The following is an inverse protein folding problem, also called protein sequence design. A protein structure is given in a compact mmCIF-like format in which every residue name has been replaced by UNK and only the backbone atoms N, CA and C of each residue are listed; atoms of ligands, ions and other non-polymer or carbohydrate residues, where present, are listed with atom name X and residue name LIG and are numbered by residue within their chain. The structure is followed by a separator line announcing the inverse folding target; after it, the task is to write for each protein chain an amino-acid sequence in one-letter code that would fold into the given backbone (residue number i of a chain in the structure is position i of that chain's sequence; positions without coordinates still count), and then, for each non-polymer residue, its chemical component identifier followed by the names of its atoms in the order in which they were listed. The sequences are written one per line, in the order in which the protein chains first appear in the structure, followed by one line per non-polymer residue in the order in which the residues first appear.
data_IF_783382761893
#
_entry.id   IF_783382761893
#
_cell.length_a   1.000
_cell.length_b   1.000
_cell.length_c   1.000
_cell.angle_alpha   90.00
_cell.angle_beta   90.00
_cell.angle_gamma   90.00
#
_symmetry.space_group_name_H-M   'P 1'
#
loop_
_entity.id
_entity.type
_entity.pdbx_description
1 polymer ?
#
# COMPACT_ATOMS: atom_id res chain seq x y z
N UNK A 1 29.76 16.39 -19.18
CA UNK A 1 29.48 14.86 -18.85
C UNK A 1 29.84 14.50 -17.34
N UNK A 2 28.46 15.60 -16.96
CA UNK A 2 28.38 14.99 -15.23
C UNK A 2 27.43 13.94 -15.33
N UNK A 3 27.82 12.82 -15.61
CA UNK A 3 27.40 11.82 -15.10
C UNK A 3 26.53 11.64 -13.80
N UNK A 4 25.23 12.21 -13.19
CA UNK A 4 24.83 12.26 -12.12
C UNK A 4 24.61 10.74 -11.92
N UNK A 5 25.42 9.92 -11.58
CA UNK A 5 25.56 8.51 -10.63
C UNK A 5 24.58 8.26 -9.21
N UNK A 6 23.38 9.13 -9.44
CA UNK A 6 22.37 8.29 -8.54
C UNK A 6 22.74 6.88 -8.40
N UNK A 7 23.40 6.98 -7.21
CA UNK A 7 23.47 5.44 -6.09
C UNK A 7 22.17 4.83 -7.14
N UNK A 8 21.71 3.95 -7.56
CA UNK A 8 21.25 2.48 -7.66
C UNK A 8 20.70 1.93 -6.52
N UNK A 9 20.19 2.75 -5.80
CA UNK A 9 19.90 1.75 -4.46
C UNK A 9 19.38 0.80 -4.43
N UNK A 10 19.71 -0.32 -3.70
CA UNK A 10 19.25 -1.62 -4.11
C UNK A 10 17.96 -1.61 -3.57
N UNK A 11 17.15 -2.80 -4.81
CA UNK A 11 15.71 -2.42 -4.94
C UNK A 11 14.86 -3.79 -4.34
N UNK A 12 13.82 -3.66 -3.68
CA UNK A 12 13.51 -4.85 -3.21
C UNK A 12 12.38 -4.92 -3.93
N UNK A 13 12.45 -4.98 -5.21
CA UNK A 13 11.51 -5.39 -6.32
C UNK A 13 10.59 -6.89 -6.11
N UNK A 14 11.65 -7.84 -5.43
CA UNK A 14 10.66 -8.88 -5.72
C UNK A 14 9.69 -8.55 -4.76
N UNK A 15 9.47 -8.04 -3.84
CA UNK A 15 8.52 -7.95 -2.92
C UNK A 15 7.69 -6.76 -3.12
N UNK A 16 7.95 -5.47 -3.49
CA UNK A 16 7.01 -5.02 -4.23
C UNK A 16 5.93 -5.00 -5.46
N UNK A 17 5.63 -6.27 -5.24
CA UNK A 17 4.56 -6.83 -6.59
C UNK A 17 3.54 -7.29 -6.12
N UNK A 18 2.61 -7.19 -7.41
CA UNK A 18 1.44 -7.57 -7.19
C UNK A 18 1.47 -8.78 -7.21
N UNK A 19 -0.12 -9.39 -7.09
CA UNK A 19 -0.31 -11.13 -6.92
C UNK A 19 0.00 -11.69 -8.19
N UNK A 20 0.00 -11.06 -9.45
CA UNK A 20 0.45 -11.94 -10.78
C UNK A 20 2.00 -11.80 -10.82
N UNK A 21 2.97 -11.09 -10.01
CA UNK A 21 4.30 -10.91 -9.72
C UNK A 21 4.73 -9.67 -10.78
N UNK A 22 3.85 -9.00 -11.31
CA UNK A 22 4.38 -7.68 -11.83
C UNK A 22 4.39 -6.66 -10.80
N UNK A 23 5.67 -5.16 -11.12
CA UNK A 23 5.80 -4.49 -9.61
C UNK A 23 4.62 -3.60 -9.90
N UNK A 24 4.61 -3.06 -8.75
CA UNK A 24 3.12 -2.36 -8.44
C UNK A 24 3.36 -1.12 -9.65
N UNK A 25 2.03 -0.44 -10.05
CA UNK A 25 2.36 0.23 -10.66
C UNK A 25 1.99 1.52 -9.75
N UNK A 26 2.63 3.19 -10.38
CA UNK A 26 2.62 3.88 -9.85
C UNK A 26 1.25 4.76 -9.64
N UNK A 27 0.14 4.50 -10.69
CA UNK A 27 -1.14 4.34 -10.83
C UNK A 27 -2.01 3.87 -9.56
N UNK A 28 -1.30 2.64 -9.31
CA UNK A 28 -2.22 1.67 -8.20
C UNK A 28 -2.06 2.36 -6.96
N UNK A 29 -0.74 2.44 -6.67
CA UNK A 29 -0.64 3.33 -5.69
C UNK A 29 -1.13 4.24 -5.21
N UNK A 30 -1.31 5.58 -6.38
CA UNK A 30 -1.61 6.86 -6.26
C UNK A 30 -3.87 7.23 -6.01
N UNK A 31 -4.12 5.75 -6.79
CA UNK A 31 -5.72 5.28 -6.76
C UNK A 31 -5.92 5.42 -5.48
N UNK A 32 -5.19 3.94 -4.37
CA UNK A 32 -5.30 3.72 -3.14
C UNK A 32 -5.23 4.75 -1.72
N UNK A 33 -4.41 5.42 -2.33
CA UNK A 33 -4.15 6.76 -1.36
C UNK A 33 -5.36 7.91 -1.61
N UNK A 34 -6.26 7.58 -0.88
CA UNK A 34 -7.46 8.15 -0.91
C UNK A 34 -7.04 9.80 -0.37
N UNK A 35 -6.16 9.99 0.35
CA UNK A 35 -5.80 11.39 0.98
C UNK A 35 -5.18 12.30 0.04
N UNK A 36 -4.80 11.56 -1.40
CA UNK A 36 -4.28 12.42 -2.47
C UNK A 36 -5.14 12.74 -3.70
N UNK A 37 -6.26 12.10 -3.41
CA UNK A 37 -7.41 12.78 -4.43
C UNK A 37 -7.67 13.99 -4.56
N UNK A 38 -7.66 14.65 -5.59
CA UNK A 38 -7.94 15.94 -5.70
C UNK A 38 -7.02 17.20 -4.74
N UNK A 39 -5.57 16.53 -4.60
CA UNK A 39 -4.52 17.46 -4.19
C UNK A 39 -3.56 17.82 -4.76
N UNK A 40 -3.24 18.88 -4.81
CA UNK A 40 -2.13 19.68 -5.11
C UNK A 40 -0.39 18.56 -5.27
N UNK A 41 -0.68 17.47 -5.25
CA UNK A 41 0.42 16.71 -5.21
C UNK A 41 -0.23 15.39 -6.19
N UNK A 42 1.67 15.07 -6.93
CA UNK A 42 1.02 13.44 -8.04
C UNK A 42 2.12 12.99 -7.31
N UNK A 43 1.86 11.20 -7.90
CA UNK A 43 2.90 10.89 -7.73
C UNK A 43 3.59 10.62 -9.12
N UNK A 44 5.10 11.19 -8.42
CA UNK A 44 6.20 11.07 -9.52
C UNK A 44 6.71 9.34 -9.86
N UNK A 45 6.93 8.66 -8.63
CA UNK A 45 7.50 7.65 -8.26
C UNK A 45 7.15 6.84 -6.94
N UNK A 46 7.89 5.51 -6.84
CA UNK A 46 8.48 5.63 -5.66
C UNK A 46 10.05 4.45 -5.83
N UNK A 47 10.45 4.39 -4.90
CA UNK A 47 11.31 3.44 -4.44
C UNK A 47 11.64 2.34 -3.58
N UNK A 48 11.82 1.40 -3.24
CA UNK A 48 11.63 0.42 -2.42
C UNK A 48 12.95 0.00 -2.24
N UNK A 49 14.21 0.40 -0.64
CA UNK A 49 15.12 0.03 -0.72
C UNK A 49 15.25 -1.46 0.27
N UNK A 50 16.09 -2.42 -0.44
CA UNK A 50 16.57 -3.70 0.03
C UNK A 50 16.70 -3.90 1.60
N UNK A 51 17.17 -2.57 2.40
CA UNK A 51 17.42 -2.58 3.66
C UNK A 51 16.35 -2.62 4.18
N UNK A 52 14.60 -2.31 3.76
CA UNK A 52 13.91 -2.11 4.68
C UNK A 52 13.00 -3.57 4.63
N UNK A 53 13.59 -4.08 3.35
CA UNK A 53 12.84 -5.81 3.17
C UNK A 53 12.82 -6.64 4.45
N UNK A 54 11.91 -7.36 4.50
CA UNK A 54 11.73 -7.98 6.03
C UNK A 54 11.14 -9.62 5.50
N UNK A 55 11.64 -10.80 6.00
CA UNK A 55 10.97 -11.66 5.74
C UNK A 55 9.91 -11.86 7.36
N UNK A 56 8.66 -11.80 7.52
CA UNK A 56 7.88 -12.04 8.53
C UNK A 56 7.29 -13.62 8.60
N UNK A 57 6.56 -13.92 9.62
CA UNK A 57 6.47 -15.05 9.56
C UNK A 57 5.43 -15.88 8.36
N UNK A 58 4.39 -15.01 8.03
CA UNK A 58 3.54 -15.01 7.09
C UNK A 58 3.61 -14.46 5.59
N UNK A 59 4.53 -13.81 5.67
CA UNK A 59 4.95 -12.20 4.79
C UNK A 59 5.86 -12.07 4.16
N UNK A 60 6.14 -11.18 3.00
CA UNK A 60 7.26 -10.34 2.79
C UNK A 60 6.74 -9.23 3.29
N UNK A 61 7.09 -8.55 3.26
CA UNK A 61 7.03 -7.08 3.78
C UNK A 61 8.72 -6.33 3.14
N UNK A 62 7.97 -4.61 3.05
CA UNK A 62 9.25 -3.52 2.95
C UNK A 62 8.42 -2.20 2.74
N UNK A 63 9.56 -1.37 3.30
CA UNK A 63 9.30 0.04 3.65
C UNK A 63 9.13 0.76 1.69
N UNK A 64 7.98 1.19 1.52
CA UNK A 64 7.97 1.97 -0.01
C UNK A 64 8.12 3.48 0.65
N UNK A 65 9.01 4.57 -0.86
CA UNK A 65 8.98 5.34 -0.16
C UNK A 65 8.38 6.29 -1.58
N UNK A 66 7.60 7.39 -1.30
CA UNK A 66 7.13 8.29 -2.23
C UNK A 66 7.60 9.19 -2.64
N UNK A 67 7.64 9.45 -3.30
CA UNK A 67 8.01 10.26 -4.32
C UNK A 67 7.41 11.54 -5.21
N UNK A 68 6.57 12.22 -4.44
CA UNK A 68 5.67 13.63 -4.88
C UNK A 68 6.37 14.69 -5.19
N UNK A 69 5.41 14.94 -6.66
CA UNK A 69 5.20 16.56 -7.25
C UNK A 69 4.50 17.35 -7.17
N UNK A 70 4.81 18.51 -6.43
CA UNK A 70 3.79 19.35 -5.82
C UNK A 70 3.17 19.63 -7.43
N UNK A 71 2.04 20.03 -7.51
CA UNK A 71 1.28 21.32 -8.89
C UNK A 71 1.10 22.23 -8.38
N UNK A 72 2.01 23.12 -8.71
CA UNK A 72 1.75 24.85 -8.61
C UNK A 72 0.58 24.95 -9.83
N UNK A 73 -0.83 25.31 -9.45
CA UNK A 73 -1.55 25.99 -9.94
C UNK A 73 -1.48 27.18 -9.91
N UNK A 74 -0.65 27.66 -10.70
CA UNK A 74 -0.46 29.56 -11.21
C UNK A 74 -1.61 29.85 -11.50
N UNK A 75 -2.61 29.95 -10.51
CA UNK A 75 -4.05 30.99 -10.70
C UNK A 75 -4.43 31.32 -9.29
N UNK A 76 -3.62 31.62 -8.26
CA UNK A 76 -4.32 31.72 -6.72
C UNK A 76 -3.35 33.78 -6.80
N UNK A 77 -4.11 34.24 -7.49
CA UNK A 77 -3.90 35.88 -7.65
C UNK A 77 -5.28 36.18 -7.44
N UNK A 78 -5.84 35.60 -6.33
CA UNK A 78 -7.05 36.41 -5.76
C UNK A 78 -6.94 36.40 -4.08
N UNK A 79 -6.87 37.70 -4.09
CA UNK A 79 -7.30 37.91 -2.39
C UNK A 79 -8.67 37.48 -2.02
N UNK A 80 -8.98 37.29 -0.39
CA UNK A 80 -10.35 36.85 0.42
C UNK A 80 -10.74 35.78 0.06
N UNK A 81 -11.04 35.38 1.28
CA UNK A 81 -12.42 34.56 1.66
C UNK A 81 -12.43 33.05 1.13
N UNK A 82 -11.42 31.88 1.87
CA UNK A 82 -11.46 30.78 1.80
C UNK A 82 -11.87 29.97 3.18
N UNK A 83 -13.31 29.54 3.18
CA UNK A 83 -13.87 29.08 4.53
C UNK A 83 -12.57 28.19 5.15
N UNK A 84 -13.21 27.63 6.13
CA UNK A 84 -12.44 26.83 6.99
C UNK A 84 -12.12 25.45 6.91
N UNK A 85 -13.05 25.06 6.22
CA UNK A 85 -13.65 23.68 6.24
C UNK A 85 -12.56 23.64 4.76
N UNK A 86 -11.74 24.21 3.81
CA UNK A 86 -11.42 23.66 3.06
C UNK A 86 -9.86 23.75 2.70
N UNK A 87 -9.22 24.40 4.37
CA UNK A 87 -8.19 23.95 4.95
C UNK A 87 -7.65 22.83 5.61
N UNK A 88 -8.43 21.48 5.11
CA UNK A 88 -8.23 20.20 5.59
C UNK A 88 -7.66 19.56 4.19
N UNK A 89 -8.08 20.42 3.12
CA UNK A 89 -6.90 19.52 2.06
C UNK A 89 -6.09 19.88 1.37
N UNK A 90 -5.28 20.33 2.51
CA UNK A 90 -3.65 20.90 2.58
C UNK A 90 -2.76 19.78 3.43
N UNK A 91 -3.03 18.91 3.71
CA UNK A 91 -2.03 18.04 4.71
C UNK A 91 -1.71 17.26 3.84
N UNK A 92 0.41 17.26 3.57
CA UNK A 92 1.24 16.49 2.44
C UNK A 92 0.55 15.09 2.33
N UNK A 93 1.09 14.61 1.65
CA UNK A 93 0.88 13.49 1.48
C UNK A 93 1.57 12.05 1.93
N UNK A 94 1.59 10.57 2.47
CA UNK A 94 2.26 10.14 3.25
C UNK A 94 3.84 9.84 2.00
N UNK A 95 4.86 10.50 2.92
CA UNK A 95 6.09 10.13 2.47
C UNK A 95 6.53 8.46 2.30
N UNK A 96 6.00 7.84 3.18
CA UNK A 96 6.23 6.62 2.77
C UNK A 96 5.14 5.37 3.29
N UNK A 97 5.45 4.08 2.98
CA UNK A 97 4.39 3.30 2.98
C UNK A 97 4.88 1.97 4.08
N UNK A 98 4.28 1.17 4.23
CA UNK A 98 4.53 -0.48 4.69
C UNK A 98 3.28 -1.14 3.74
N UNK A 99 4.04 -1.72 2.75
CA UNK A 99 3.79 -2.87 2.03
C UNK A 99 4.02 -3.86 2.70
N UNK A 100 2.79 -4.90 2.67
CA UNK A 100 2.95 -6.44 2.74
C UNK A 100 2.31 -7.18 1.90
N UNK A 101 3.35 -8.50 1.61
CA UNK A 101 2.70 -9.59 0.60
C UNK A 101 2.58 -10.77 0.95
N UNK A 102 1.29 -11.47 1.16
CA UNK A 102 1.30 -13.05 1.49
C UNK A 102 0.56 -13.45 0.07
N UNK A 103 1.58 -14.69 0.01
CA UNK A 103 1.46 -15.42 -0.91
C UNK A 103 1.10 -17.17 -0.15
N UNK A 104 0.14 -17.20 0.01
CA UNK A 104 -0.07 -18.85 0.64
C UNK A 104 0.54 -20.17 -0.41
N UNK A 105 0.70 -19.85 -1.60
CA UNK A 105 1.14 -20.68 -1.89
C UNK A 105 2.96 -20.78 -1.90
N UNK A 106 3.38 -20.25 -1.14
CA UNK A 106 5.01 -19.81 -0.97
C UNK A 106 4.92 -20.27 0.56
N UNK A 107 4.12 -20.76 1.20
CA UNK A 107 4.16 -20.92 2.97
C UNK A 107 3.94 -22.22 2.90
N UNK A 108 4.91 -23.19 3.40
CA UNK A 108 4.82 -24.74 3.61
C UNK A 108 4.06 -25.01 4.32
N UNK A 109 3.16 -24.80 5.11
CA UNK A 109 2.56 -25.03 6.56
C UNK A 109 1.25 -24.64 5.56
N UNK A 110 1.06 -23.88 4.29
CA UNK A 110 -0.61 -23.51 3.76
C UNK A 110 -0.47 -24.66 2.94
N UNK A 111 0.49 -25.38 2.56
CA UNK A 111 0.45 -26.08 1.22
C UNK A 111 0.25 -27.23 1.97
N UNK A 112 1.02 -27.85 3.22
CA UNK A 112 0.20 -28.78 4.22
C UNK A 112 -0.47 -28.83 4.33
N UNK A 113 -1.44 -27.62 4.20
CA UNK A 113 -2.56 -27.17 5.19
C UNK A 113 -4.07 -27.57 3.93
N UNK A 114 -3.49 -27.14 2.35
CA UNK A 114 -4.14 -27.67 1.74
C UNK A 114 -4.17 -29.10 1.19
N UNK A 115 -3.31 -29.45 1.17
CA UNK A 115 -3.21 -31.43 1.05
C UNK A 115 -4.70 -31.84 2.42
N UNK A 116 -3.90 -31.36 3.72
CA UNK A 116 -4.57 -32.27 5.11
C UNK A 116 -5.80 -31.97 5.41
N UNK A 117 -6.22 -30.82 5.05
CA UNK A 117 -7.02 -30.03 5.49
C UNK A 117 -7.36 -28.96 4.79
N UNK A 118 -7.85 -28.65 3.55
CA UNK A 118 -8.75 -27.71 2.98
C UNK A 118 -9.45 -26.96 3.21
N UNK A 119 -10.03 -27.00 3.79
CA UNK A 119 -11.77 -26.17 4.73
C UNK A 119 -10.84 -25.12 5.48
N UNK A 120 -9.69 -25.81 6.21
CA UNK A 120 -9.35 -24.87 7.02
C UNK A 120 -8.70 -23.71 6.25
N UNK A 121 -7.63 -24.24 4.99
CA UNK A 121 -6.77 -23.08 4.54
C UNK A 121 -8.26 -22.14 3.47
N UNK A 122 -9.09 -22.54 3.28
CA UNK A 122 -10.24 -21.63 2.75
C UNK A 122 -10.47 -20.94 3.89
N UNK A 123 -10.96 -21.25 5.13
CA UNK A 123 -11.78 -20.45 6.11
C UNK A 123 -10.73 -19.48 6.64
N UNK A 124 -9.26 -19.40 6.95
CA UNK A 124 -8.10 -18.67 6.76
C UNK A 124 -8.07 -17.65 5.57
N UNK A 125 -8.04 -18.06 4.58
CA UNK A 125 -8.56 -16.73 3.46
C UNK A 125 -9.19 -16.25 3.60
N UNK A 126 -10.80 -16.56 4.02
CA UNK A 126 -12.08 -16.11 4.24
C UNK A 126 -11.56 -14.83 5.67
N UNK A 127 -10.40 -15.30 6.54
CA UNK A 127 -10.46 -14.66 7.56
C UNK A 127 -9.56 -13.39 7.60
N UNK A 128 -9.03 -13.52 6.44
CA UNK A 128 -7.97 -12.29 6.31
C UNK A 128 -8.78 -11.67 4.97
N UNK A 129 -10.15 -11.51 3.99
CA UNK A 129 -10.87 -11.15 3.61
C UNK A 129 -11.54 -10.32 4.51
N UNK A 130 -12.49 -10.87 5.94
CA UNK A 130 -12.69 -10.07 6.90
C UNK A 130 -11.88 -8.89 7.33
N UNK A 131 -10.79 -8.72 7.44
CA UNK A 131 -10.10 -8.31 8.63
C UNK A 131 -9.62 -7.29 7.33
N UNK A 132 -9.02 -7.36 6.25
CA UNK A 132 -8.77 -6.63 5.45
C UNK A 132 -10.04 -5.31 4.69
N UNK A 133 -11.11 -6.07 4.13
CA UNK A 133 -13.04 -5.28 4.64
C UNK A 133 -13.25 -4.20 5.11
N UNK A 134 -12.18 -4.94 6.79
CA UNK A 134 -12.83 -4.07 7.45
C UNK A 134 -11.86 -2.72 8.00
N UNK A 135 -10.65 -2.66 7.76
CA UNK A 135 -9.57 -2.39 7.93
C UNK A 135 -9.75 -1.06 6.59
N UNK A 136 -10.41 -1.45 5.44
CA UNK A 136 -10.30 -0.72 4.32
C UNK A 136 -11.92 0.01 4.27
N UNK A 137 -12.61 -0.31 5.52
CA UNK A 137 -13.88 -0.09 5.66
C UNK A 137 -13.95 1.78 6.00
N UNK A 138 -15.15 2.08 5.92
CA UNK A 138 -15.81 3.69 6.34
C UNK A 138 -15.86 3.43 8.19
N UNK A 139 -16.47 1.98 8.27
CA UNK A 139 -16.80 2.26 9.78
C UNK A 139 -15.48 1.79 10.69
N UNK A 140 -14.31 1.27 10.29
CA UNK A 140 -12.70 1.80 10.67
C UNK A 140 -12.27 2.78 10.64
N UNK A 141 -12.54 3.70 9.55
CA UNK A 141 -11.95 5.00 9.57
C UNK A 141 -13.04 5.86 10.57
N UNK A 142 -14.28 5.95 10.71
CA UNK A 142 -15.39 6.20 11.90
C UNK A 142 -14.73 6.28 13.26
N UNK A 143 -14.15 4.68 13.77
CA UNK A 143 -13.41 4.16 14.74
C UNK A 143 -12.30 5.19 15.46
N UNK A 144 -11.20 5.32 13.83
CA UNK A 144 -10.14 6.27 14.32
C UNK A 144 -10.53 7.67 14.61
N UNK A 145 -11.31 8.17 13.74
CA UNK A 145 -11.70 9.80 13.74
C UNK A 145 -12.60 10.10 15.27
N UNK A 146 -13.69 9.36 14.98
CA UNK A 146 -14.45 9.61 15.72
C UNK A 146 -14.87 8.79 17.91
N UNK A 147 -14.06 7.65 17.76
CA UNK A 147 -13.80 7.37 19.10
C UNK A 147 -12.33 7.09 19.81
N UNK A 148 -11.53 7.83 18.34
CA UNK A 148 -9.99 7.80 18.58
C UNK A 148 -9.64 6.81 19.51
N UNK A 149 -9.49 5.55 18.59
CA UNK A 149 -9.31 4.38 18.50
C UNK A 149 -7.78 4.42 17.50
N UNK A 150 -6.75 3.81 18.12
CA UNK A 150 -5.62 3.89 17.43
C UNK A 150 -5.36 2.23 16.85
N UNK A 151 -5.61 2.49 15.17
CA UNK A 151 -5.46 1.69 14.25
C UNK A 151 -4.61 1.91 13.27
N UNK A 152 -3.58 0.92 12.68
CA UNK A 152 -2.85 1.29 11.48
C UNK A 152 -3.21 1.72 10.62
N UNK A 153 -3.09 2.66 9.83
CA UNK A 153 -4.12 3.29 8.37
C UNK A 153 -3.49 1.77 7.36
N UNK A 154 -4.78 1.32 6.69
CA UNK A 154 -4.96 0.64 5.46
C UNK A 154 -5.36 1.26 4.10
N UNK A 155 -4.27 1.65 3.32
CA UNK A 155 -4.50 2.46 2.20
C UNK A 155 -5.43 1.17 1.40
N UNK A 156 -5.29 0.23 1.50
CA UNK A 156 -5.41 -0.44 0.13
C UNK A 156 -4.86 -2.47 0.37
N UNK A 157 -6.45 -2.73 -0.34
CA UNK A 157 -5.73 -4.46 0.18
C UNK A 157 -6.48 -5.34 -1.36
N UNK A 158 -5.57 -5.95 -1.77
CA UNK A 158 -5.82 -6.89 -2.96
C UNK A 158 -5.90 -8.32 -2.84
N UNK A 159 -7.28 -9.03 -2.85
CA UNK A 159 -6.75 -10.49 -2.15
C UNK A 159 -7.81 -11.34 -2.66
N UNK A 160 -7.82 -11.33 -4.42
CA UNK A 160 -8.11 -12.00 -5.13
C UNK A 160 -7.41 -13.50 -5.45
N UNK A 161 -7.89 -14.11 -5.61
CA UNK A 161 -7.50 -15.81 -5.33
C UNK A 161 -6.34 -15.76 -6.83
N UNK A 162 -5.06 -15.84 -6.70
CA UNK A 162 -4.32 -16.62 -7.76
C UNK A 162 -3.98 -18.14 -8.10
N UNK A 163 -3.93 -18.10 -9.54
CA UNK A 163 -3.76 -19.90 -10.01
C UNK A 163 -2.40 -20.27 -9.03
N UNK A 164 -2.36 -20.61 -7.97
CA UNK A 164 -0.62 -21.64 -7.29
C UNK A 164 -0.32 -22.62 -8.08
N UNK A 165 0.20 -22.38 -9.38
CA UNK A 165 0.54 -23.95 -9.99
C UNK A 165 2.34 -23.79 -9.96
N UNK A 166 2.94 -23.32 -9.44
CA UNK A 166 4.10 -22.83 -8.48
C UNK A 166 4.41 -21.97 -7.45
N UNK A 167 5.46 -22.49 -6.38
CA UNK A 167 5.84 -21.53 -6.02
C UNK A 167 6.43 -20.05 -6.90
N UNK A 168 6.18 -18.90 -6.80
CA UNK A 168 7.22 -18.08 -7.01
C UNK A 168 8.72 -17.61 -6.51
#
# INVERSE_FOLDING_TARGET
DTSCCLKKEAQAIDVARDLDGSPLSREWIEQHLDCCRGTAYKLRGYSVPEASAVRMMMSTGARILLDWEKIDNENDDDDNDKNEEDKMHQCPPPESLFFKRIVMSDLDHARSKLKKAPHKLIRDVHSYQVECNFLTSDACKCLVKDARIHVNGVYGSELRPIKGERPK
#
